data_IF_525162643578
#
_entry.id   IF_525162643578
#
_cell.length_a   1.000
_cell.length_b   1.000
_cell.length_c   1.000
_cell.angle_alpha   90.00
_cell.angle_beta   90.00
_cell.angle_gamma   90.00
#
_symmetry.space_group_name_H-M   'P 1'
#
loop_
_entity.id
_entity.type
_entity.pdbx_description
1 polymer ?
#
# COMPACT_ATOMS: atom_id res chain seq x y z
N UNK A 1 4.56 14.46 11.20
CA UNK A 1 5.02 15.66 10.67
C UNK A 1 6.28 16.40 11.88
N UNK A 2 5.31 16.91 13.01
CA UNK A 2 5.80 17.24 13.91
C UNK A 2 7.42 17.01 14.28
N UNK A 3 7.57 15.76 14.18
CA UNK A 3 8.62 14.63 14.71
C UNK A 3 9.84 15.35 13.48
N UNK A 4 9.32 15.09 12.08
CA UNK A 4 10.05 15.31 10.60
C UNK A 4 10.47 16.59 10.96
N UNK A 5 9.52 17.81 11.28
CA UNK A 5 9.65 19.05 11.12
C UNK A 5 10.75 19.63 12.39
N UNK A 6 10.61 18.33 13.50
CA UNK A 6 11.32 19.05 15.02
C UNK A 6 11.83 18.02 15.92
N UNK A 7 13.14 18.02 16.06
CA UNK A 7 13.92 17.14 16.82
C UNK A 7 13.50 17.09 18.25
N UNK A 8 13.11 18.03 18.66
CA UNK A 8 12.47 18.52 20.00
C UNK A 8 11.41 17.18 20.13
N UNK A 9 10.59 16.60 19.03
CA UNK A 9 9.53 15.72 19.40
C UNK A 9 10.52 14.39 19.81
N UNK A 10 9.95 13.69 21.27
CA UNK A 10 10.72 12.58 21.56
C UNK A 10 9.90 11.54 22.18
N UNK A 11 8.45 12.02 22.09
CA UNK A 11 7.42 10.85 22.77
C UNK A 11 6.06 11.77 21.99
N UNK A 12 5.12 10.32 21.79
CA UNK A 12 4.33 10.70 20.75
C UNK A 12 2.85 9.47 21.92
N UNK A 13 2.12 9.53 22.34
CA UNK A 13 0.60 9.15 22.89
C UNK A 13 -0.63 8.89 21.85
N UNK A 14 -0.60 7.99 21.57
CA UNK A 14 -2.46 7.77 20.91
C UNK A 14 -3.22 6.69 21.83
N UNK A 15 -4.12 7.08 22.32
CA UNK A 15 -5.00 6.76 22.86
C UNK A 15 -6.21 6.30 22.58
N UNK A 16 -7.24 5.11 22.62
CA UNK A 16 -8.46 4.99 22.20
C UNK A 16 -9.32 4.61 22.97
N UNK A 17 -10.63 5.52 23.81
CA UNK A 17 -11.44 5.15 24.88
C UNK A 17 -12.33 4.04 24.60
N UNK A 18 -12.81 3.15 25.16
CA UNK A 18 -13.96 2.72 25.34
C UNK A 18 -15.23 3.10 24.24
N UNK A 19 -15.76 4.65 24.38
CA UNK A 19 -16.57 5.37 24.38
C UNK A 19 -15.99 6.09 22.55
N UNK A 20 -15.09 5.28 22.19
CA UNK A 20 -14.87 5.51 20.82
C UNK A 20 -14.42 6.75 20.50
N UNK A 21 -14.06 7.67 21.90
CA UNK A 21 -13.13 9.27 21.50
C UNK A 21 -11.79 8.74 21.67
N UNK A 22 -10.68 9.41 20.66
CA UNK A 22 -9.38 9.44 20.11
C UNK A 22 -8.60 10.54 20.44
N UNK A 23 -7.40 10.19 21.75
CA UNK A 23 -6.44 11.19 21.73
C UNK A 23 -5.10 10.56 21.40
N UNK A 24 -4.77 12.03 20.59
CA UNK A 24 -3.36 12.71 20.43
C UNK A 24 -2.48 13.31 21.01
N UNK A 25 -1.32 12.94 21.61
CA UNK A 25 -0.52 13.41 21.93
C UNK A 25 0.70 13.36 21.63
N UNK A 26 1.58 14.76 21.03
CA UNK A 26 3.00 14.56 21.38
C UNK A 26 4.11 16.13 22.34
N UNK A 27 4.54 15.40 22.82
CA UNK A 27 5.42 16.52 23.01
C UNK A 27 6.57 17.49 22.49
N UNK A 28 6.86 18.23 22.90
CA UNK A 28 7.82 19.33 21.92
C UNK A 28 7.31 20.41 21.88
N UNK A 29 7.43 21.44 20.84
CA UNK A 29 6.94 22.33 20.59
C UNK A 29 5.61 22.41 20.44
N UNK A 30 4.99 23.09 21.21
CA UNK A 30 3.44 23.84 21.28
C UNK A 30 3.51 24.66 19.55
N UNK A 31 1.71 24.65 19.14
CA UNK A 31 1.47 24.98 18.05
C UNK A 31 1.88 26.43 18.09
N UNK A 32 2.14 27.27 17.86
CA UNK A 32 2.35 28.76 17.77
C UNK A 32 1.02 29.62 18.48
N UNK A 33 0.56 30.07 19.68
CA UNK A 33 -0.08 31.09 20.02
C UNK A 33 0.15 32.34 19.26
N UNK A 34 -0.46 32.78 18.29
CA UNK A 34 -0.42 34.00 18.20
C UNK A 34 -1.51 34.23 17.24
N UNK A 35 -1.98 36.01 16.91
CA UNK A 35 -3.06 36.36 16.22
C UNK A 35 -2.74 36.47 14.40
N UNK A 36 -3.14 35.73 13.55
CA UNK A 36 -3.50 35.75 12.07
C UNK A 36 -4.50 36.33 11.85
N UNK A 37 -4.23 36.80 10.67
CA UNK A 37 -5.24 36.60 9.59
C UNK A 37 -6.08 35.86 8.87
N UNK A 38 -7.42 35.05 8.25
CA UNK A 38 -7.42 34.13 7.63
C UNK A 38 -7.42 34.80 6.16
N UNK A 39 -8.31 33.95 5.35
CA UNK A 39 -8.13 34.52 3.60
C UNK A 39 -9.38 35.61 3.52
N UNK A 40 -10.22 35.62 4.47
CA UNK A 40 -11.13 36.84 4.83
C UNK A 40 -10.67 38.08 5.71
N UNK A 41 -9.77 38.14 5.93
CA UNK A 41 -9.28 39.33 6.65
C UNK A 41 -9.47 38.86 8.19
N UNK A 42 -10.18 37.83 8.82
CA UNK A 42 -10.83 37.75 10.15
C UNK A 42 -9.50 37.45 10.75
N UNK A 43 -9.62 38.00 12.10
CA UNK A 43 -8.14 38.28 13.00
C UNK A 43 -8.67 36.32 13.72
N UNK A 44 -7.52 35.38 13.81
CA UNK A 44 -7.81 34.56 14.80
C UNK A 44 -6.87 33.81 15.45
N UNK A 45 -6.84 32.99 16.17
CA UNK A 45 -5.40 32.73 16.58
C UNK A 45 -5.23 31.81 15.86
N UNK A 46 -3.77 30.80 15.71
CA UNK A 46 -2.83 30.24 14.75
C UNK A 46 -3.77 28.74 15.13
N UNK A 47 -4.11 28.39 16.14
CA UNK A 47 -4.44 26.99 16.86
C UNK A 47 -6.30 26.88 15.85
N UNK A 48 -6.86 28.16 16.16
CA UNK A 48 -8.04 28.27 15.24
C UNK A 48 -8.31 28.16 13.68
N UNK A 49 -6.93 28.76 13.17
CA UNK A 49 -6.97 28.94 11.98
C UNK A 49 -6.53 27.49 11.10
N UNK A 50 -5.72 26.89 12.53
CA UNK A 50 -5.53 24.88 11.64
C UNK A 50 -6.27 24.50 11.54
N UNK A 51 -7.23 24.10 12.86
CA UNK A 51 -8.28 23.41 12.66
C UNK A 51 -10.05 23.54 12.34
N UNK A 52 -10.07 24.98 12.35
CA UNK A 52 -11.02 25.49 11.78
C UNK A 52 -11.22 25.87 10.82
N UNK A 53 -10.23 26.29 9.75
CA UNK A 53 -10.07 26.97 8.21
C UNK A 53 -9.96 26.33 7.54
N UNK A 54 -10.67 25.40 6.28
CA UNK A 54 -10.28 25.34 5.46
C UNK A 54 -8.91 25.48 4.57
N UNK A 55 -7.68 25.05 3.46
CA UNK A 55 -6.60 25.78 3.00
C UNK A 55 -5.89 26.76 4.01
N UNK A 56 -6.49 26.40 5.45
CA UNK A 56 -4.89 27.27 6.14
C UNK A 56 -3.76 25.80 6.50
N UNK A 57 -2.94 25.92 5.90
CA UNK A 57 -1.90 25.37 5.96
C UNK A 57 0.01 26.25 5.34
N UNK A 58 1.00 25.27 5.67
CA UNK A 58 2.09 25.85 5.55
C UNK A 58 2.75 25.89 4.09
N UNK A 59 2.08 24.10 3.73
CA UNK A 59 3.12 23.72 2.75
C UNK A 59 2.24 23.82 1.11
N UNK A 60 1.80 24.88 1.08
CA UNK A 60 1.01 25.32 -0.29
C UNK A 60 2.41 25.77 -1.17
N UNK A 61 3.63 26.52 -0.75
CA UNK A 61 5.26 26.51 -1.05
C UNK A 61 5.47 25.71 -2.13
N UNK A 62 5.21 25.31 -3.45
CA UNK A 62 5.89 24.11 -4.11
C UNK A 62 7.29 24.38 -4.75
N UNK A 63 7.80 26.00 -4.45
CA UNK A 63 9.40 25.73 -4.50
C UNK A 63 10.40 25.06 -3.59
N UNK A 64 9.95 25.10 -2.57
CA UNK A 64 10.55 24.23 -1.67
C UNK A 64 10.36 22.40 -1.46
N UNK A 65 11.16 21.40 -1.67
CA UNK A 65 11.05 20.12 -1.27
C UNK A 65 10.29 20.31 0.39
N UNK A 66 9.22 19.78 -0.12
CA UNK A 66 8.30 18.94 1.34
C UNK A 66 8.53 16.92 1.42
N UNK A 67 9.00 17.26 2.51
CA UNK A 67 9.23 15.88 3.32
C UNK A 67 8.16 15.37 4.16
N UNK A 68 7.00 15.93 4.46
CA UNK A 68 6.05 15.77 4.79
C UNK A 68 4.69 15.27 4.10
N UNK A 69 3.81 14.58 4.15
CA UNK A 69 2.54 13.75 3.46
C UNK A 69 1.94 14.60 3.53
N UNK A 70 1.59 15.76 4.01
CA UNK A 70 0.47 16.90 4.03
C UNK A 70 0.83 18.00 2.91
N UNK A 71 0.00 18.02 2.30
CA UNK A 71 0.00 19.23 1.22
C UNK A 71 -1.31 20.43 1.22
N UNK A 72 -2.12 19.76 0.99
CA UNK A 72 -3.72 20.73 1.15
C UNK A 72 -4.06 20.91 2.41
N UNK A 73 -3.72 20.83 3.54
CA UNK A 73 -3.94 21.43 4.94
C UNK A 73 -5.60 21.01 4.57
N UNK A 74 -6.19 19.66 4.25
CA UNK A 74 -7.28 19.50 4.46
C UNK A 74 -7.60 18.00 5.37
N UNK A 75 -6.81 17.35 5.78
CA UNK A 75 -7.05 16.28 6.47
C UNK A 75 -7.08 16.07 7.86
N UNK A 76 -6.61 17.41 8.93
CA UNK A 76 -6.87 17.84 10.00
C UNK A 76 -8.39 18.34 10.48
N UNK A 77 -8.78 19.20 8.90
CA UNK A 77 -10.04 20.04 8.87
C UNK A 77 -11.22 18.62 8.95
N UNK A 78 -10.81 17.69 8.09
CA UNK A 78 -11.72 16.50 7.75
C UNK A 78 -12.06 15.89 9.20
N UNK A 79 -11.10 15.78 9.79
CA UNK A 79 -11.26 15.06 11.43
C UNK A 79 -12.34 16.17 11.74
N UNK A 80 -11.81 17.39 12.35
CA UNK A 80 -12.71 18.23 12.88
C UNK A 80 -14.40 18.16 12.19
N UNK A 81 -14.35 17.98 11.21
CA UNK A 81 -15.25 18.22 10.65
C UNK A 81 -16.67 16.89 10.81
N UNK A 82 -16.08 15.62 10.54
CA UNK A 82 -16.68 14.51 11.08
C UNK A 82 -16.42 14.37 12.44
N UNK A 83 -16.29 14.98 13.77
CA UNK A 83 -16.23 14.45 14.97
C UNK A 83 -17.49 15.40 15.48
N UNK A 84 -17.80 14.76 16.55
CA UNK A 84 -19.37 15.51 17.61
C UNK A 84 -18.48 16.46 18.30
N UNK A 85 -17.02 16.47 18.72
CA UNK A 85 -16.33 17.17 19.61
C UNK A 85 -15.15 16.68 19.07
N UNK A 86 -14.21 18.08 18.63
CA UNK A 86 -13.28 17.80 18.36
C UNK A 86 -11.93 19.22 19.65
N UNK A 87 -11.02 18.48 20.07
CA UNK A 87 -10.90 19.78 21.02
C UNK A 87 -9.40 19.60 20.77
N UNK A 88 -8.88 20.81 20.68
CA UNK A 88 -7.10 21.61 20.38
C UNK A 88 -6.62 21.67 21.84
N UNK A 89 -5.88 21.18 22.72
CA UNK A 89 -4.91 21.64 23.81
C UNK A 89 -3.37 22.12 23.21
N UNK A 90 -2.74 23.08 23.92
CA UNK A 90 -1.22 23.56 23.48
C UNK A 90 -0.37 24.18 23.87
N UNK A 91 0.51 23.71 24.32
CA UNK A 91 1.41 24.81 25.39
C UNK A 91 2.78 25.07 24.68
N UNK A 92 2.23 26.30 24.29
CA UNK A 92 3.53 27.49 23.31
C UNK A 92 4.82 28.12 24.34
N UNK A 93 5.87 27.35 24.47
CA UNK A 93 6.87 28.27 25.37
C UNK A 93 7.65 29.34 24.65
N UNK A 94 7.14 29.67 23.37
CA UNK A 94 7.58 30.70 22.73
C UNK A 94 6.79 31.86 23.57
N UNK A 95 5.60 31.85 23.17
CA UNK A 95 4.69 33.00 23.60
C UNK A 95 4.18 33.17 24.86
N UNK A 96 4.71 32.08 25.73
CA UNK A 96 4.31 31.48 26.72
C UNK A 96 3.04 31.46 27.71
N UNK A 97 2.21 31.33 26.20
CA UNK A 97 1.10 31.15 26.91
C UNK A 97 0.29 29.32 26.25
N UNK A 98 -0.74 28.97 27.33
CA UNK A 98 -1.45 27.81 27.43
C UNK A 98 -2.87 28.04 26.30
N UNK A 99 -2.90 27.56 25.57
CA UNK A 99 -4.45 27.42 24.80
C UNK A 99 -5.19 25.89 24.55
N UNK A 100 -6.49 26.71 24.61
CA UNK A 100 -7.68 25.13 24.67
C UNK A 100 -8.42 25.78 23.96
N UNK A 101 -9.04 24.92 23.13
CA UNK A 101 -10.15 25.21 21.84
C UNK A 101 -11.23 23.69 21.87
N UNK A 102 -12.76 23.90 21.95
CA UNK A 102 -13.38 22.82 21.76
C UNK A 102 -13.94 23.58 19.96
N UNK A 103 -14.44 22.48 19.00
CA UNK A 103 -15.12 22.15 18.06
C UNK A 103 -15.71 21.67 18.04
N UNK A 104 -16.89 21.76 17.78
CA UNK A 104 -18.53 20.84 18.13
C UNK A 104 -19.38 20.32 16.73
N UNK A 105 -19.98 19.62 16.71
CA UNK A 105 -20.75 19.22 15.50
C UNK A 105 -20.35 19.61 14.18
N UNK A 106 -19.49 19.42 13.60
CA UNK A 106 -18.89 19.27 12.28
C UNK A 106 -18.58 20.54 12.23
N UNK A 107 -18.16 21.37 13.17
CA UNK A 107 -17.58 22.96 13.09
C UNK A 107 -18.76 23.97 13.07
N UNK A 108 -20.07 23.85 13.21
CA UNK A 108 -21.36 24.30 13.43
C UNK A 108 -21.02 24.97 14.81
N UNK A 109 -20.55 24.43 15.63
CA UNK A 109 -20.25 25.52 17.06
C UNK A 109 -18.71 25.47 17.35
N UNK A 110 -18.04 26.69 17.38
CA UNK A 110 -16.99 26.85 17.65
C UNK A 110 -16.99 27.72 18.71
N UNK A 111 -16.32 26.67 20.34
CA UNK A 111 -16.23 27.45 21.56
C UNK A 111 -15.38 28.37 21.80
N UNK A 112 -14.96 29.50 21.91
CA UNK A 112 -13.82 30.51 22.58
C UNK A 112 -13.08 29.89 22.85
N UNK A 113 -11.45 30.35 22.51
CA UNK A 113 -10.57 30.01 23.31
C UNK A 113 -10.51 30.16 24.61
N UNK A 114 -9.66 29.18 25.37
CA UNK A 114 -9.34 29.67 26.76
C UNK A 114 -7.47 29.60 26.63
N UNK A 115 -7.48 31.01 26.83
CA UNK A 115 -6.21 31.64 27.10
C UNK A 115 -5.17 31.71 28.07
N UNK A 116 -4.29 31.46 28.70
CA UNK A 116 -3.70 31.88 30.23
C UNK A 116 -2.27 31.89 29.94
N UNK A 117 -1.43 32.56 30.96
CA UNK A 117 0.02 32.06 30.66
C UNK A 117 0.44 30.63 31.31
N UNK A 118 1.24 30.29 30.70
CA UNK A 118 2.07 28.94 31.13
C UNK A 118 1.91 29.09 32.57
N UNK A 119 1.83 27.71 33.39
CA UNK A 119 2.39 27.70 34.66
C UNK A 119 3.74 27.65 35.07
N UNK A 120 4.39 28.01 35.69
CA UNK A 120 5.90 27.92 36.13
C UNK A 120 6.35 25.97 35.46
N UNK A 121 7.24 25.73 34.98
CA UNK A 121 7.46 24.54 34.88
C UNK A 121 6.72 23.42 34.02
N UNK A 122 5.76 24.05 33.10
CA UNK A 122 4.64 23.21 32.28
C UNK A 122 5.79 23.23 30.96
N UNK A 123 6.09 21.74 30.47
CA UNK A 123 6.65 21.40 29.52
C UNK A 123 5.36 21.77 28.42
N UNK A 124 6.09 22.18 26.82
CA UNK A 124 5.20 22.11 25.83
C UNK A 124 4.71 21.15 25.07
N UNK A 125 3.84 20.98 24.66
CA UNK A 125 2.96 20.01 24.15
C UNK A 125 1.47 20.17 22.92
N UNK A 126 1.63 19.46 22.36
CA UNK A 126 -0.20 19.51 21.83
C UNK A 126 -0.84 18.27 21.90
N UNK A 127 -1.90 18.00 22.20
CA UNK A 127 -2.83 16.88 22.60
C UNK A 127 -3.71 18.03 21.88
N UNK A 128 -4.38 16.24 21.06
CA UNK A 128 -5.89 17.07 20.26
C UNK A 128 -6.55 15.48 21.18
N UNK A 129 -7.40 15.50 20.71
CA UNK A 129 -8.82 15.07 21.28
C UNK A 129 -10.13 15.00 20.72
N UNK A 130 -10.76 13.93 20.14
CA UNK A 130 -11.75 13.96 19.55
C UNK A 130 -12.82 12.91 19.64
N UNK A 131 -13.93 12.90 19.28
CA UNK A 131 -14.84 11.80 19.34
C UNK A 131 -15.61 12.10 17.76
N UNK A 132 -15.47 10.96 17.08
CA UNK A 132 -15.87 10.75 15.43
C UNK A 132 -17.33 10.95 15.86
N UNK A 133 -17.58 11.44 14.44
CA UNK A 133 -19.44 11.44 14.52
C UNK A 133 -19.90 10.00 14.06
N UNK A 134 -19.58 9.34 14.33
CA UNK A 134 -20.07 7.70 14.03
C UNK A 134 -21.40 7.65 13.69
N UNK A 135 -22.66 8.43 13.53
CA UNK A 135 -24.15 8.06 13.24
C UNK A 135 -23.80 8.79 11.87
N UNK A 136 -23.11 9.61 11.41
CA UNK A 136 -22.63 9.89 10.12
C UNK A 136 -22.39 9.07 9.07
N UNK A 137 -21.29 8.15 9.78
CA UNK A 137 -20.94 6.88 9.02
C UNK A 137 -22.03 5.74 9.14
N UNK A 138 -23.34 5.46 9.83
CA UNK A 138 -23.67 4.76 10.42
C UNK A 138 -23.06 4.27 10.84
N UNK A 139 -22.21 4.09 11.81
CA UNK A 139 -21.40 2.92 12.56
C UNK A 139 -22.13 3.41 13.54
N UNK A 140 -21.95 2.00 14.66
CA UNK A 140 -22.09 1.81 16.37
C UNK A 140 -20.80 1.85 16.77
N UNK A 141 -20.38 2.49 17.53
CA UNK A 141 -19.40 3.05 18.14
C UNK A 141 -19.06 1.91 18.87
N UNK A 142 -19.63 1.33 19.79
CA UNK A 142 -19.36 0.27 20.68
C UNK A 142 -18.89 -1.59 19.41
N UNK A 143 -19.28 -1.43 18.41
CA UNK A 143 -19.30 -2.59 17.44
C UNK A 143 -18.46 -2.29 16.88
N UNK A 144 -17.99 -1.10 16.14
CA UNK A 144 -16.43 -0.23 15.50
C UNK A 144 -15.41 -0.37 16.81
N UNK A 145 -15.57 -0.36 17.92
CA UNK A 145 -14.15 0.04 18.46
C UNK A 145 -12.81 -1.15 18.52
N UNK A 146 -13.10 -2.47 18.50
CA UNK A 146 -11.94 -3.66 18.22
C UNK A 146 -11.15 -3.28 16.77
N UNK A 147 -12.18 -2.59 15.51
CA UNK A 147 -11.29 -2.43 14.43
C UNK A 147 -10.61 -0.82 14.43
N UNK A 148 -11.40 0.02 15.04
CA UNK A 148 -10.41 1.64 15.22
C UNK A 148 -9.44 1.37 16.07
N UNK A 149 -9.30 0.52 16.93
CA UNK A 149 -8.52 -0.10 17.88
C UNK A 149 -7.54 -0.28 17.32
N UNK A 150 -7.72 -1.49 16.58
CA UNK A 150 -6.59 -2.03 15.93
C UNK A 150 -5.71 -1.32 14.20
N UNK A 151 -6.56 -0.52 13.97
CA UNK A 151 -6.44 0.64 13.36
C UNK A 151 -5.20 1.32 14.09
N UNK A 152 -5.72 2.16 14.91
CA UNK A 152 -4.69 2.96 15.02
C UNK A 152 -3.60 2.52 16.12
N UNK A 153 -3.81 1.28 16.35
CA UNK A 153 -2.71 0.52 16.86
C UNK A 153 -1.70 0.25 16.02
N UNK A 154 -1.89 0.11 14.78
CA UNK A 154 -0.99 -0.46 13.80
C UNK A 154 -0.26 0.57 13.11
N UNK A 155 -1.26 2.12 13.62
CA UNK A 155 -0.89 3.57 12.81
C UNK A 155 0.29 4.41 14.26
N UNK A 156 0.15 3.72 15.47
CA UNK A 156 1.18 3.42 16.01
C UNK A 156 2.46 3.14 16.40
N UNK A 157 2.43 1.50 15.76
CA UNK A 157 3.67 0.80 15.21
C UNK A 157 4.31 1.28 14.29
N UNK A 158 3.90 1.81 13.28
CA UNK A 158 3.93 2.48 12.31
C UNK A 158 4.97 3.72 12.05
N UNK A 159 4.30 4.64 13.07
CA UNK A 159 5.14 5.83 13.40
C UNK A 159 5.83 5.55 14.51
N UNK A 160 6.30 4.57 15.26
CA UNK A 160 7.24 4.59 15.88
C UNK A 160 8.58 3.79 15.20
N UNK A 161 7.97 2.51 14.07
CA UNK A 161 9.02 2.43 13.17
C UNK A 161 9.76 3.33 12.49
N UNK A 162 8.99 4.48 12.09
CA UNK A 162 9.14 5.46 10.95
C UNK A 162 10.43 6.24 11.76
N UNK A 163 9.93 6.82 12.42
CA UNK A 163 9.92 7.67 13.56
C UNK A 163 11.48 7.80 14.69
N UNK A 164 11.31 6.40 15.34
CA UNK A 164 12.64 5.96 16.05
C UNK A 164 12.23 6.93 17.26
N UNK A 165 10.73 7.56 17.64
CA UNK A 165 10.39 8.09 18.78
C UNK A 165 9.97 7.23 19.50
N UNK A 166 9.80 7.71 20.88
CA UNK A 166 8.72 6.59 22.05
C UNK A 166 7.72 6.79 20.89
N UNK A 167 6.87 5.79 21.16
CA UNK A 167 5.32 5.51 20.53
C UNK A 167 4.42 4.59 21.86
N UNK A 168 3.77 5.72 22.65
CA UNK A 168 2.70 4.75 23.59
C UNK A 168 1.33 4.20 22.66
N UNK A 169 0.65 3.39 22.83
CA UNK A 169 -0.24 2.85 22.26
C UNK A 169 -1.01 2.70 23.71
N UNK A 170 -2.10 3.34 24.24
CA UNK A 170 -3.63 3.17 25.35
C UNK A 170 -2.04 2.86 26.09
N UNK A 171 -1.45 4.01 26.60
CA UNK A 171 -0.51 3.53 28.33
C UNK A 171 0.58 2.85 27.81
N UNK A 172 0.75 2.20 26.37
CA UNK A 172 1.51 0.77 26.56
C UNK A 172 2.79 1.01 25.43
N UNK A 173 4.27 1.22 25.76
CA UNK A 173 5.08 1.42 24.99
C UNK A 173 5.36 0.51 23.86
N UNK A 174 5.49 1.04 22.71
CA UNK A 174 5.99 0.28 21.86
C UNK A 174 7.46 -0.08 21.78
N UNK A 175 8.16 -1.03 21.57
CA UNK A 175 9.32 -1.43 21.42
C UNK A 175 9.65 -1.82 20.79
N UNK A 176 10.30 -1.03 19.29
CA UNK A 176 10.90 -1.10 18.39
C UNK A 176 12.36 -0.38 18.53
N UNK A 177 13.28 -1.56 18.41
CA UNK A 177 14.44 -1.13 18.01
C UNK A 177 15.14 -0.43 16.43
N UNK A 178 14.78 -0.97 15.88
CA UNK A 178 14.82 -0.55 14.46
C UNK A 178 13.88 -0.99 13.26
N UNK A 179 13.84 -0.18 12.04
CA UNK A 179 12.95 -0.78 11.06
C UNK A 179 12.92 -2.06 10.54
N UNK A 180 14.51 -2.77 10.90
CA UNK A 180 13.75 -4.40 10.40
C UNK A 180 13.34 -4.58 11.45
N UNK A 181 13.75 -4.94 12.70
CA UNK A 181 12.62 -5.32 14.03
C UNK A 181 11.31 -4.93 13.83
N UNK A 182 10.75 -4.23 13.14
CA UNK A 182 9.86 -4.01 13.15
C UNK A 182 9.46 -4.72 11.62
N UNK A 183 10.16 -5.30 10.23
CA UNK A 183 9.85 -5.85 9.09
C UNK A 183 10.03 -7.51 9.74
N UNK A 184 10.56 -7.58 10.68
CA UNK A 184 10.49 -8.87 10.94
C UNK A 184 9.06 -9.13 11.69
N UNK A 185 8.48 -8.53 12.48
CA UNK A 185 6.83 -9.08 12.69
C UNK A 185 6.25 -9.45 11.75
N UNK A 186 6.44 -8.95 10.33
CA UNK A 186 5.51 -9.60 9.07
C UNK A 186 6.04 -10.84 8.35
N UNK A 187 7.53 -11.14 8.45
CA UNK A 187 7.81 -12.50 8.03
C UNK A 187 8.47 -13.09 9.27
N UNK A 188 8.65 -14.40 9.13
CA UNK A 188 9.72 -15.61 9.74
C UNK A 188 11.19 -15.71 9.27
N UNK A 189 10.55 -15.36 7.70
CA UNK A 189 12.16 -15.53 6.95
C UNK A 189 13.12 -14.54 7.34
N UNK A 190 14.65 -14.34 7.20
CA UNK A 190 16.01 -13.61 7.78
C UNK A 190 15.16 -12.15 7.01
N UNK A 191 15.50 -11.08 7.87
CA UNK A 191 15.44 -9.71 7.18
C UNK A 191 16.80 -9.33 7.05
N UNK A 192 17.05 -9.02 5.66
CA UNK A 192 18.55 -8.36 5.17
C UNK A 192 18.29 -6.38 5.42
N UNK A 193 18.52 -5.96 5.93
CA UNK A 193 18.68 -4.55 6.40
C UNK A 193 19.42 -3.50 5.46
N UNK A 194 19.28 -2.52 4.57
CA UNK A 194 19.96 -1.89 4.20
C UNK A 194 19.45 -0.55 3.68
N UNK A 195 20.94 0.51 3.48
CA UNK A 195 19.86 2.16 3.16
C UNK A 195 20.12 2.35 1.56
N UNK A 196 19.08 2.73 1.18
CA UNK A 196 19.85 3.04 -0.42
C UNK A 196 20.05 4.96 -0.58
N UNK A 197 20.90 5.16 -1.38
CA UNK A 197 21.33 6.45 -1.01
C UNK A 197 21.12 7.04 -2.24
N UNK A 198 20.65 8.38 -2.57
CA UNK A 198 20.65 8.93 -3.29
C UNK A 198 22.04 9.18 -3.97
N UNK A 199 22.56 8.97 -5.28
CA UNK A 199 24.01 8.77 -6.05
C UNK A 199 24.20 10.15 -6.21
N UNK A 200 23.10 11.30 -6.72
CA UNK A 200 23.24 12.79 -6.62
C UNK A 200 22.57 13.80 -6.06
N UNK A 201 22.66 12.87 -4.75
CA UNK A 201 22.69 14.05 -3.31
C UNK A 201 22.41 12.81 -2.18
N UNK A 202 23.61 12.28 -2.02
CA UNK A 202 23.53 11.14 -0.77
C UNK A 202 23.66 11.51 0.54
N UNK A 203 23.70 12.74 1.10
CA UNK A 203 23.33 13.16 2.32
C UNK A 203 21.74 13.48 2.51
N UNK A 204 21.36 13.66 1.47
CA UNK A 204 19.77 14.32 1.31
C UNK A 204 18.68 12.67 1.42
N UNK A 205 18.26 12.56 2.15
CA UNK A 205 16.69 11.72 2.06
C UNK A 205 17.05 10.56 1.69
N UNK A 206 17.89 9.61 2.58
CA UNK A 206 18.02 8.06 2.38
C UNK A 206 17.19 6.79 2.47
N UNK A 207 16.95 6.13 2.10
CA UNK A 207 15.83 5.22 2.20
C UNK A 207 16.28 3.73 2.75
N UNK A 208 15.64 3.54 4.02
CA UNK A 208 16.11 2.39 4.47
C UNK A 208 15.25 1.18 4.37
N UNK A 209 15.78 0.72 3.46
CA UNK A 209 15.06 -0.93 2.97
C UNK A 209 15.35 -2.12 3.67
N UNK A 210 14.39 -2.98 3.60
CA UNK A 210 14.59 -4.34 3.97
C UNK A 210 13.75 -4.98 3.08
N UNK A 211 14.48 -6.32 2.79
CA UNK A 211 14.06 -7.50 1.94
C UNK A 211 14.68 -8.68 2.95
N UNK A 212 13.38 -9.49 2.62
CA UNK A 212 13.27 -10.73 2.75
C UNK A 212 12.42 -11.79 1.68
N UNK A 213 12.62 -13.30 2.56
CA UNK A 213 12.19 -13.89 1.29
C UNK A 213 10.73 -14.11 1.00
N UNK A 214 10.14 -13.79 0.25
CA UNK A 214 8.72 -13.94 0.68
C UNK A 214 7.65 -15.20 -0.52
N UNK A 215 6.66 -15.55 -0.15
CA UNK A 215 5.78 -16.91 -0.44
C UNK A 215 5.65 -17.14 -1.40
N UNK A 216 6.03 -16.43 -2.53
CA UNK A 216 6.36 -17.11 -3.77
C UNK A 216 5.22 -15.60 -4.40
N UNK A 217 4.31 -14.51 -3.59
CA UNK A 217 3.77 -13.36 -4.33
C UNK A 217 4.63 -12.10 -4.30
N UNK A 218 4.77 -11.45 -5.15
CA UNK A 218 4.94 -9.69 -4.73
C UNK A 218 4.16 -9.60 -3.79
N UNK A 219 5.15 -9.25 -3.11
CA UNK A 219 5.17 -8.30 -1.03
C UNK A 219 5.82 -7.34 -1.37
N UNK A 220 5.50 -6.06 -0.82
CA UNK A 220 6.18 -4.50 -0.15
C UNK A 220 4.91 -4.29 0.83
N UNK A 221 5.75 -3.37 1.38
CA UNK A 221 5.37 -2.57 2.33
C UNK A 221 6.00 -1.29 2.23
N UNK A 222 5.81 0.14 2.30
CA UNK A 222 6.10 1.26 2.49
C UNK A 222 5.62 2.38 3.11
N UNK A 223 6.17 3.20 4.00
CA UNK A 223 6.48 4.02 4.69
C UNK A 223 6.76 5.35 4.06
N UNK A 224 5.87 6.24 3.60
CA UNK A 224 6.78 7.78 2.71
C UNK A 224 6.38 8.90 3.50
N UNK A 225 7.20 9.13 4.26
CA UNK A 225 7.05 10.89 4.96
C UNK A 225 5.97 10.35 5.94
N UNK A 226 6.58 9.10 6.74
CA UNK A 226 5.26 8.97 7.31
C UNK A 226 4.06 8.30 7.15
N UNK A 227 3.77 8.61 6.28
CA UNK A 227 2.54 8.15 5.73
C UNK A 227 2.93 6.39 5.32
N UNK A 228 1.82 5.38 5.74
CA UNK A 228 2.06 4.26 4.99
C UNK A 228 1.24 3.86 3.55
N UNK A 229 1.79 3.52 2.64
CA UNK A 229 1.56 3.59 1.53
C UNK A 229 0.79 1.98 1.04
N UNK A 230 -0.19 1.48 0.80
CA UNK A 230 -0.58 -0.09 1.01
C UNK A 230 -0.24 -0.38 -0.29
N UNK A 231 -0.67 0.25 -1.19
CA UNK A 231 -0.54 -0.40 -2.36
C UNK A 231 0.79 0.55 -3.51
N UNK A 232 1.54 0.55 -2.53
CA UNK A 232 3.04 1.16 -3.29
C UNK A 232 3.40 2.08 -4.02
N UNK A 233 3.81 1.58 -5.15
CA UNK A 233 3.81 2.71 -6.43
C UNK A 233 5.14 2.76 -7.06
N UNK A 234 5.56 3.73 -7.44
CA UNK A 234 6.91 3.53 -8.66
C UNK A 234 7.88 3.54 -7.82
N UNK A 235 8.25 4.14 -6.34
CA UNK A 235 9.41 4.28 -5.58
C UNK A 235 9.46 2.45 -5.59
N UNK A 236 8.29 1.64 -5.08
CA UNK A 236 8.78 -0.22 -5.17
C UNK A 236 8.70 -0.99 -6.39
N UNK A 237 8.60 -0.02 -7.85
CA UNK A 237 8.57 0.11 -8.81
C UNK A 237 10.10 -0.16 -9.23
N UNK A 238 10.82 0.77 -8.51
CA UNK A 238 11.98 1.13 -8.84
C UNK A 238 12.93 0.40 -8.20
N UNK A 239 12.47 -0.12 -6.89
CA UNK A 239 13.39 -1.06 -6.25
C UNK A 239 13.57 -2.45 -6.75
N UNK A 240 12.30 -2.83 -7.37
CA UNK A 240 12.02 -4.03 -7.97
C UNK A 240 12.94 -4.21 -9.43
N UNK A 241 12.79 -2.73 -9.73
CA UNK A 241 14.02 -3.07 -11.41
C UNK A 241 15.41 -3.14 -11.23
N UNK A 242 15.82 -2.53 -10.30
CA UNK A 242 16.90 -2.19 -9.68
C UNK A 242 17.16 -3.87 -9.39
N UNK A 243 16.92 -4.63 -8.37
CA UNK A 243 17.09 -6.15 -8.10
C UNK A 243 16.85 -6.59 -9.28
N UNK A 244 16.07 -7.03 -10.37
CA UNK A 244 15.87 -7.39 -11.53
C UNK A 244 17.34 -7.22 -12.08
N UNK A 245 17.68 -6.08 -12.83
CA UNK A 245 18.75 -5.37 -13.57
C UNK A 245 20.01 -6.06 -13.07
N UNK A 246 19.94 -6.18 -11.29
CA UNK A 246 21.61 -6.60 -11.05
C UNK A 246 21.69 -7.87 -10.88
N UNK A 247 20.34 -8.94 -10.62
CA UNK A 247 20.71 -9.89 -10.51
C UNK A 247 19.85 -11.19 -11.24
N UNK A 248 19.60 -10.65 -12.81
CA UNK A 248 19.49 -10.84 -14.28
C UNK A 248 20.46 -11.83 -14.71
N UNK A 249 21.62 -11.34 -14.36
CA UNK A 249 22.76 -11.85 -15.35
C UNK A 249 23.18 -13.37 -14.46
N UNK A 250 23.15 -14.13 -13.10
CA UNK A 250 23.44 -14.70 -11.96
C UNK A 250 22.44 -15.27 -12.31
N UNK A 251 21.23 -15.28 -12.58
CA UNK A 251 19.93 -15.77 -13.01
C UNK A 251 19.84 -16.63 -13.77
N UNK A 252 20.25 -15.59 -15.00
CA UNK A 252 20.27 -16.51 -16.38
C UNK A 252 21.78 -17.71 -16.61
N UNK A 253 22.58 -17.50 -15.79
CA UNK A 253 23.43 -18.26 -15.59
C UNK A 253 23.35 -19.58 -14.62
N UNK A 254 22.64 -19.20 -14.38
CA UNK A 254 22.01 -20.49 -13.09
C UNK A 254 20.52 -21.47 -14.26
N UNK A 255 20.11 -20.50 -14.68
CA UNK A 255 19.10 -21.14 -15.51
C UNK A 255 19.53 -21.67 -17.22
N UNK A 256 20.51 -21.78 -17.35
CA UNK A 256 21.33 -21.49 -19.03
C UNK A 256 20.87 -23.04 -19.41
N UNK A 257 21.36 -23.60 -18.02
CA UNK A 257 21.14 -25.55 -18.61
C UNK A 257 19.86 -26.14 -18.61
N UNK A 258 18.78 -25.17 -18.21
CA UNK A 258 17.19 -25.91 -17.86
C UNK A 258 16.47 -25.30 -19.01
N UNK A 259 16.81 -24.69 -20.25
CA UNK A 259 16.31 -24.16 -21.12
C UNK A 259 15.22 -23.41 -20.46
N UNK A 260 14.85 -22.74 -19.70
CA UNK A 260 14.16 -21.73 -19.08
C UNK A 260 14.29 -20.68 -19.44
N UNK A 261 13.58 -19.61 -20.13
CA UNK A 261 13.69 -18.04 -20.05
C UNK A 261 13.33 -17.71 -19.20
N UNK A 262 14.24 -16.79 -18.87
CA UNK A 262 14.47 -15.61 -17.48
C UNK A 262 12.84 -14.99 -17.61
N UNK A 263 12.10 -14.25 -16.52
CA UNK A 263 11.16 -13.97 -16.34
C UNK A 263 11.62 -13.00 -15.08
N UNK A 264 11.19 -11.90 -15.10
CA UNK A 264 11.34 -10.97 -13.80
C UNK A 264 10.65 -11.24 -12.17
N UNK A 265 9.54 -12.37 -12.47
CA UNK A 265 8.68 -12.85 -11.84
C UNK A 265 9.55 -13.31 -10.59
N UNK A 266 10.27 -14.49 -11.45
CA UNK A 266 11.55 -15.20 -10.56
C UNK A 266 11.89 -14.23 -9.22
N UNK A 267 12.00 -12.84 -9.26
CA UNK A 267 12.56 -11.94 -8.20
C UNK A 267 11.57 -11.46 -7.85
N UNK A 268 10.62 -10.71 -8.17
CA UNK A 268 9.56 -10.23 -7.78
C UNK A 268 8.61 -10.69 -6.79
N UNK A 269 8.22 -12.07 -6.93
CA UNK A 269 7.55 -12.93 -6.29
C UNK A 269 8.76 -13.33 -5.45
N UNK A 270 9.41 -13.69 -5.52
CA UNK A 270 10.38 -14.04 -4.26
C UNK A 270 10.89 -13.40 -3.25
N UNK A 271 10.73 -12.14 -3.65
CA UNK A 271 10.97 -10.74 -2.73
C UNK A 271 10.00 -10.07 -2.06
N UNK A 272 10.01 -9.93 -0.54
CA UNK A 272 9.21 -8.66 0.38
C UNK A 272 10.02 -7.72 0.48
N UNK A 273 9.71 -6.71 -0.04
CA UNK A 273 10.28 -5.16 -0.04
C UNK A 273 9.60 -4.63 0.93
N UNK A 274 10.12 -3.89 2.31
CA UNK A 274 9.86 -3.20 3.19
C UNK A 274 10.66 -1.70 2.59
N UNK A 275 10.04 -0.28 2.82
CA UNK A 275 10.77 0.65 2.31
C UNK A 275 10.23 1.95 3.27
N UNK A 276 11.17 2.37 4.31
CA UNK A 276 10.93 3.50 4.75
C UNK A 276 12.24 5.05 4.18
N UNK A 277 11.72 5.92 4.10
CA UNK A 277 12.17 7.15 3.48
C UNK A 277 11.50 8.21 3.43
N UNK A 278 12.20 9.50 3.33
CA UNK A 278 11.57 10.28 2.77
C UNK A 278 11.59 10.53 1.37
N UNK A 279 10.66 11.14 0.52
CA UNK A 279 10.31 11.31 -0.59
C UNK A 279 9.73 12.90 -1.21
N UNK A 280 10.84 13.75 -1.69
CA UNK A 280 10.55 15.24 -1.81
C UNK A 280 9.22 15.49 -2.62
N UNK A 281 8.26 16.12 -2.09
CA UNK A 281 7.21 16.67 -2.86
C UNK A 281 6.21 15.55 -3.34
N UNK A 282 6.28 14.95 -2.45
CA UNK A 282 5.50 13.28 -2.88
C UNK A 282 3.95 13.44 -4.00
N UNK A 283 3.67 12.87 -5.43
CA UNK A 283 2.33 12.83 -5.69
C UNK A 283 1.84 11.81 -5.85
N UNK A 284 0.11 11.36 -5.04
CA UNK A 284 -0.16 10.19 -4.75
C UNK A 284 -1.33 9.80 -5.85
N UNK A 285 -1.48 9.22 -5.88
CA UNK A 285 -2.99 9.06 -6.83
C UNK A 285 -4.32 9.40 -6.30
N UNK A 286 -4.55 9.43 -5.30
CA UNK A 286 -5.66 9.95 -4.59
C UNK A 286 -5.21 10.14 -3.30
N UNK A 287 -6.74 11.52 -2.66
CA UNK A 287 -6.26 11.98 -1.22
C UNK A 287 -6.45 11.12 0.02
N UNK A 288 -6.72 9.22 -0.12
CA UNK A 288 -6.00 8.22 0.98
C UNK A 288 -4.95 8.15 0.97
N UNK A 289 -3.63 8.74 0.04
CA UNK A 289 -2.77 8.50 -0.33
C UNK A 289 -2.45 6.98 -0.13
N UNK A 290 -3.24 6.30 -0.59
CA UNK A 290 -2.63 5.13 -0.60
C UNK A 290 -1.73 4.30 -2.07
N UNK A 291 -1.05 5.28 -2.96
CA UNK A 291 -0.10 4.62 -3.95
C UNK A 291 0.11 6.20 -4.40
N UNK A 292 1.83 6.28 -4.09
CA UNK A 292 2.55 6.96 -5.01
C UNK A 292 2.30 7.03 -6.45
N UNK A 293 2.32 7.93 -7.27
CA UNK A 293 2.14 8.29 -8.71
C UNK A 293 3.18 8.91 -9.63
N UNK A 294 4.33 9.51 -8.53
CA UNK A 294 5.64 10.09 -9.44
C UNK A 294 6.10 9.46 -9.99
N UNK A 295 6.47 9.99 -11.43
CA UNK A 295 7.79 9.48 -12.38
C UNK A 295 8.53 8.39 -11.52
N UNK A 296 8.75 7.80 -12.29
CA UNK A 296 9.88 6.39 -12.36
C UNK A 296 11.13 7.26 -12.41
N UNK A 297 11.46 7.85 -12.93
CA UNK A 297 12.56 8.84 -13.26
C UNK A 297 13.00 9.90 -12.18
N UNK A 298 12.04 10.22 -10.90
CA UNK A 298 12.26 10.76 -9.61
C UNK A 298 13.30 9.76 -8.90
N UNK A 299 13.15 8.98 -9.14
CA UNK A 299 13.95 7.76 -8.03
C UNK A 299 14.78 6.92 -8.85
N UNK A 300 15.39 7.39 -10.19
CA UNK A 300 16.65 6.51 -11.12
C UNK A 300 17.90 6.78 -9.80
N UNK A 301 18.22 8.01 -9.56
CA UNK A 301 19.11 7.97 -8.65
C UNK A 301 19.39 7.49 -6.90
N UNK A 302 18.25 6.48 -6.74
CA UNK A 302 18.49 5.62 -5.69
C UNK A 302 18.98 4.27 -6.09
N UNK A 303 19.93 3.51 -5.33
CA UNK A 303 20.91 2.55 -5.58
C UNK A 303 21.11 2.24 -4.25
N UNK A 304 21.26 0.84 -4.30
CA UNK A 304 21.82 -0.59 -3.47
C UNK A 304 23.29 -0.24 -3.29
N UNK A 305 23.87 -0.29 -1.78
CA UNK A 305 25.43 -0.10 -1.74
C UNK A 305 25.79 -1.17 -2.95
N UNK A 306 26.87 -0.85 -3.36
CA UNK A 306 27.60 -2.11 -4.02
C UNK A 306 27.88 -3.35 -3.25
N UNK A 307 28.62 -3.21 -2.24
CA UNK A 307 28.84 -4.00 -1.05
C UNK A 307 27.71 -5.37 -0.81
N UNK A 308 26.25 -4.82 -1.05
CA UNK A 308 25.23 -5.74 -0.45
C UNK A 308 24.75 -6.33 -1.26
N UNK A 309 25.33 -6.44 -2.97
CA UNK A 309 24.52 -7.12 -3.91
C UNK A 309 24.72 -8.07 -3.54
N UNK A 310 26.32 -9.06 -3.14
CA UNK A 310 26.77 -10.46 -2.40
C UNK A 310 25.20 -11.11 -1.69
N UNK A 311 25.22 -10.03 -0.73
CA UNK A 311 24.26 -10.59 0.73
C UNK A 311 22.87 -10.53 0.03
N UNK A 312 21.94 -9.83 -0.93
CA UNK A 312 21.15 -9.39 -1.22
C UNK A 312 21.54 -11.17 -2.24
N UNK A 313 22.10 -11.96 -2.99
CA UNK A 313 22.15 -12.71 -3.45
C UNK A 313 21.81 -13.89 -2.53
N UNK A 314 22.30 -13.86 -1.75
CA UNK A 314 22.80 -14.88 -0.94
C UNK A 314 20.92 -15.03 -0.11
N UNK A 315 20.38 -14.25 0.44
CA UNK A 315 19.33 -14.14 0.93
C UNK A 315 18.56 -14.92 -0.36
N UNK A 316 17.98 -14.38 -1.78
CA UNK A 316 16.97 -14.84 -2.48
C UNK A 316 17.18 -15.81 -3.16
N UNK A 317 18.96 -16.44 -3.74
CA UNK A 317 18.82 -17.20 -4.26
C UNK A 317 18.39 -18.52 -4.39
N UNK A 318 17.93 -18.99 -3.01
CA UNK A 318 17.58 -20.52 -2.63
C UNK A 318 15.77 -20.55 -2.87
N UNK A 319 15.43 -19.26 -2.81
CA UNK A 319 14.16 -19.06 -3.02
C UNK A 319 13.63 -19.30 -4.53
N UNK A 320 14.50 -18.35 -5.24
CA UNK A 320 14.64 -18.22 -6.57
C UNK A 320 14.90 -19.47 -7.57
N UNK A 321 15.88 -19.98 -6.93
CA UNK A 321 16.31 -21.56 -7.19
C UNK A 321 14.94 -22.63 -7.31
N UNK A 322 14.14 -22.60 -5.82
CA UNK A 322 13.32 -23.42 -5.36
C UNK A 322 11.95 -23.56 -6.81
N UNK A 323 11.55 -22.15 -6.98
CA UNK A 323 11.22 -21.49 -7.91
C UNK A 323 11.14 -22.40 -9.29
N UNK A 324 12.55 -22.08 -9.57
CA UNK A 324 12.37 -22.78 -11.18
C UNK A 324 12.41 -24.51 -10.78
N UNK A 325 12.94 -25.06 -9.61
CA UNK A 325 12.66 -26.20 -9.65
C UNK A 325 11.47 -26.99 -9.88
N UNK A 326 10.48 -26.15 -8.91
CA UNK A 326 9.06 -26.53 -8.81
C UNK A 326 8.24 -26.27 -10.55
N UNK A 327 8.85 -25.18 -11.78
CA UNK A 327 8.92 -25.15 -12.53
C UNK A 327 9.27 -25.88 -13.35
N UNK A 328 10.60 -26.95 -13.15
CA UNK A 328 10.42 -27.95 -13.97
C UNK A 328 10.38 -29.47 -13.57
N UNK A 329 10.11 -29.60 -12.50
CA UNK A 329 8.49 -30.60 -12.22
C UNK A 329 7.51 -30.68 -12.71
N UNK A 330 7.21 -29.32 -12.91
CA UNK A 330 5.77 -29.04 -13.04
C UNK A 330 5.81 -29.56 -15.16
N UNK A 331 6.22 -28.94 -15.65
CA UNK A 331 6.87 -29.02 -16.67
C UNK A 331 7.53 -30.81 -17.44
N UNK A 332 7.69 -31.32 -16.22
CA UNK A 332 8.51 -32.86 -16.54
C UNK A 332 7.01 -33.34 -16.10
N UNK A 333 5.97 -33.01 -15.25
CA UNK A 333 4.97 -33.78 -15.08
C UNK A 333 4.15 -33.72 -16.23
N UNK A 334 4.15 -32.04 -16.96
CA UNK A 334 3.49 -31.78 -18.02
C UNK A 334 3.87 -32.91 -19.30
N UNK A 335 4.96 -33.11 -19.80
CA UNK A 335 5.71 -33.85 -20.52
C UNK A 335 5.29 -34.91 -20.33
N UNK A 336 5.49 -35.29 -19.43
CA UNK A 336 5.18 -37.24 -19.36
C UNK A 336 3.23 -37.48 -19.37
N UNK A 337 2.70 -36.60 -19.44
CA UNK A 337 1.00 -36.32 -20.00
C UNK A 337 1.29 -36.49 -21.26
N UNK A 338 2.01 -36.63 -22.58
CA UNK A 338 1.96 -36.70 -23.64
C UNK A 338 0.71 -36.71 -24.26
N UNK A 339 -0.08 -35.95 -25.00
CA UNK A 339 -1.01 -35.79 -25.50
C UNK A 339 -2.18 -34.09 -24.40
N UNK A 340 -1.84 -33.79 -23.78
CA UNK A 340 -2.50 -32.19 -23.59
C UNK A 340 -2.16 -31.23 -24.43
N UNK A 341 -3.31 -31.07 -24.88
CA UNK A 341 -3.67 -29.56 -25.96
C UNK A 341 -3.48 -28.87 -24.82
N UNK A 342 -2.35 -27.90 -24.39
CA UNK A 342 -2.32 -26.47 -24.00
C UNK A 342 -3.37 -25.45 -24.57
N UNK A 343 -3.96 -25.48 -24.34
CA UNK A 343 -5.39 -24.29 -24.91
C UNK A 343 -5.04 -23.23 -23.47
N UNK A 344 -4.47 -22.02 -23.74
CA UNK A 344 -4.66 -21.21 -22.89
C UNK A 344 -6.31 -21.26 -21.86
N UNK A 345 -6.57 -21.43 -20.79
CA UNK A 345 -7.71 -20.68 -20.24
C UNK A 345 -8.52 -22.04 -20.95
N UNK A 346 -8.00 -23.55 -20.75
CA UNK A 346 -8.70 -24.41 -20.89
C UNK A 346 -8.30 -24.87 -19.81
N UNK A 347 -9.49 -26.06 -18.87
CA UNK A 347 -9.22 -26.68 -17.84
C UNK A 347 -10.04 -27.96 -18.28
N UNK A 348 -8.89 -29.26 -18.09
CA UNK A 348 -9.88 -30.41 -18.48
C UNK A 348 -10.58 -31.22 -17.97
N UNK A 349 -11.49 -31.75 -18.04
CA UNK A 349 -12.32 -32.76 -17.09
C UNK A 349 -10.86 -34.08 -16.94
N UNK A 350 -11.29 -34.71 -15.36
CA UNK A 350 -10.53 -35.36 -15.02
C UNK A 350 -10.61 -37.18 -16.00
N UNK A 351 -11.87 -36.99 -16.65
CA UNK A 351 -11.96 -38.30 -17.18
C UNK A 351 -12.35 -38.31 -18.37
N UNK A 352 -11.88 -37.04 -19.39
CA UNK A 352 -11.83 -36.81 -20.54
C UNK A 352 -10.80 -37.79 -21.51
N UNK A 353 -10.03 -38.20 -21.14
CA UNK A 353 -9.44 -39.32 -21.29
C UNK A 353 -9.54 -40.78 -21.33
N UNK A 354 -10.20 -41.00 -20.43
CA UNK A 354 -10.50 -42.51 -19.99
C UNK A 354 -11.23 -43.41 -20.91
N UNK A 355 -11.17 -44.14 -21.60
CA UNK A 355 -11.75 -44.90 -23.11
C UNK A 355 -12.97 -45.14 -22.56
N UNK A 356 -13.56 -44.91 -21.33
CA UNK A 356 -15.04 -45.36 -20.93
C UNK A 356 -15.72 -44.60 -20.48
N UNK A 357 -15.25 -43.68 -20.08
CA UNK A 357 -15.68 -42.45 -19.14
C UNK A 357 -16.13 -41.15 -20.24
N UNK A 358 -14.91 -40.84 -21.18
CA UNK A 358 -14.88 -39.61 -22.28
C UNK A 358 -16.49 -39.40 -22.56
N UNK A 359 -17.10 -40.31 -22.92
CA UNK A 359 -18.06 -39.97 -23.35
C UNK A 359 -19.05 -39.35 -22.89
N UNK A 360 -19.13 -39.38 -21.29
CA UNK A 360 -19.99 -38.84 -20.24
C UNK A 360 -19.34 -36.94 -19.82
N UNK A 361 -18.29 -37.07 -20.72
CA UNK A 361 -18.07 -35.85 -19.99
C UNK A 361 -18.29 -34.68 -20.38
N UNK A 362 -18.25 -33.03 -20.14
CA UNK A 362 -18.97 -32.26 -20.66
C UNK A 362 -18.11 -31.02 -21.03
N UNK A 363 -18.34 -30.25 -21.90
CA UNK A 363 -17.34 -28.76 -21.58
C UNK A 363 -18.15 -27.42 -21.18
N UNK A 364 -17.55 -26.79 -20.13
CA UNK A 364 -18.55 -25.45 -20.08
C UNK A 364 -17.77 -24.57 -20.72
N UNK A 365 -18.65 -23.65 -21.68
CA UNK A 365 -18.12 -22.79 -22.01
C UNK A 365 -18.44 -21.15 -21.59
N UNK A 366 -17.35 -20.34 -21.15
CA UNK A 366 -17.73 -19.27 -20.11
C UNK A 366 -17.51 -18.18 -21.41
N UNK A 367 -18.00 -16.87 -21.12
CA UNK A 367 -17.48 -15.25 -21.47
C UNK A 367 -16.84 -15.11 -20.65
N UNK A 368 -15.44 -14.87 -20.88
CA UNK A 368 -14.35 -14.10 -19.72
C UNK A 368 -14.43 -15.16 -18.61
N UNK A 369 -13.42 -14.27 -18.03
CA UNK A 369 -12.75 -14.91 -16.53
C UNK A 369 -13.59 -14.46 -15.45
N UNK A 370 -14.39 -13.86 -15.52
CA UNK A 370 -15.87 -14.05 -14.17
C UNK A 370 -16.42 -14.89 -14.45
N UNK A 371 -17.20 -15.32 -15.16
CA UNK A 371 -17.93 -16.30 -15.34
C UNK A 371 -17.44 -18.26 -15.47
N UNK A 372 -16.11 -17.83 -16.02
CA UNK A 372 -15.37 -18.98 -15.68
C UNK A 372 -15.31 -19.26 -14.05
N UNK A 373 -14.90 -18.58 -13.20
CA UNK A 373 -15.17 -18.30 -11.87
C UNK A 373 -16.33 -18.46 -10.96
N UNK A 374 -17.64 -18.57 -11.69
CA UNK A 374 -18.82 -18.62 -11.19
C UNK A 374 -18.94 -20.35 -11.45
N UNK A 375 -18.25 -21.08 -13.04
CA UNK A 375 -18.62 -22.19 -13.23
C UNK A 375 -17.13 -23.44 -12.35
N UNK A 376 -16.22 -22.64 -11.98
CA UNK A 376 -15.22 -23.19 -10.69
C UNK A 376 -15.68 -23.59 -9.59
N UNK A 377 -16.81 -22.46 -9.06
CA UNK A 377 -16.91 -22.46 -7.77
C UNK A 377 -18.21 -23.53 -7.57
N UNK A 378 -19.22 -23.87 -8.85
CA UNK A 378 -19.64 -24.84 -9.18
C UNK A 378 -19.54 -25.74 -8.71
N UNK A 379 -18.83 -26.34 -9.81
CA UNK A 379 -17.74 -27.50 -10.48
C UNK A 379 -17.14 -27.89 -8.49
N UNK A 380 -16.80 -27.12 -7.82
CA UNK A 380 -15.72 -27.29 -6.21
C UNK A 380 -16.98 -27.61 -5.54
N UNK A 381 -18.44 -27.16 -5.81
CA UNK A 381 -19.71 -27.40 -4.83
C UNK A 381 -19.98 -29.29 -4.33
N UNK A 382 -19.64 -29.24 -3.58
CA UNK A 382 -19.75 -30.76 -2.73
C UNK A 382 -20.97 -31.41 -2.93
N UNK A 383 -22.18 -30.79 -3.20
CA UNK A 383 -23.36 -30.61 -2.66
C UNK A 383 -23.98 -31.30 -4.27
N UNK A 384 -23.09 -30.91 -5.15
CA UNK A 384 -23.44 -31.74 -6.38
C UNK A 384 -22.49 -32.64 -6.99
N UNK A 385 -22.78 -33.94 -6.82
CA UNK A 385 -21.44 -35.07 -6.78
C UNK A 385 -21.42 -35.37 -8.12
N UNK A 386 -22.28 -35.25 -9.23
CA UNK A 386 -22.17 -35.21 -10.58
C UNK A 386 -21.68 -34.22 -11.85
N UNK A 387 -21.96 -32.86 -10.83
CA UNK A 387 -21.72 -31.78 -11.38
C UNK A 387 -19.99 -31.27 -10.72
N UNK A 388 -18.67 -32.22 -11.12
CA UNK A 388 -17.75 -31.79 -10.70
C UNK A 388 -16.42 -31.69 -11.63
N UNK A 389 -15.22 -31.41 -11.49
CA UNK A 389 -14.02 -31.79 -12.49
C UNK A 389 -13.66 -32.84 -13.15
N UNK A 390 -14.11 -34.19 -12.22
CA UNK A 390 -14.39 -35.29 -13.03
C UNK A 390 -14.62 -35.43 -14.43
N UNK A 391 -15.79 -35.07 -14.63
CA UNK A 391 -16.60 -34.98 -15.84
C UNK A 391 -17.10 -33.66 -16.39
N UNK A 392 -16.45 -32.42 -15.98
CA UNK A 392 -16.97 -31.54 -16.49
C UNK A 392 -15.27 -30.76 -16.82
N UNK A 393 -14.54 -30.30 -18.21
CA UNK A 393 -14.02 -28.89 -18.27
C UNK A 393 -14.35 -27.83 -18.64
N UNK A 394 -13.79 -26.70 -18.25
CA UNK A 394 -14.37 -25.44 -18.37
C UNK A 394 -13.20 -24.66 -19.34
N UNK A 395 -13.73 -24.07 -20.51
CA UNK A 395 -13.28 -22.88 -21.28
C UNK A 395 -13.33 -21.64 -21.40
N UNK A 396 -11.99 -20.94 -20.82
CA UNK A 396 -12.91 -19.13 -21.32
C UNK A 396 -12.44 -18.88 -22.54
N UNK A 397 -13.63 -17.91 -23.29
CA UNK A 397 -13.51 -17.40 -24.25
C UNK A 397 -13.11 -16.42 -23.92
N UNK A 398 -12.08 -15.51 -24.74
CA UNK A 398 -11.80 -13.95 -25.07
C UNK A 398 -12.95 -13.38 -25.54
N UNK A 399 -14.20 -12.84 -24.99
CA UNK A 399 -15.28 -11.97 -25.59
C UNK A 399 -16.53 -13.34 -26.52
N UNK A 400 -17.17 -12.42 -26.63
CA UNK A 400 -18.44 -13.18 -27.38
C UNK A 400 -18.08 -13.57 -28.94
N UNK A 401 -18.56 -15.05 -28.88
CA UNK A 401 -18.02 -15.55 -30.10
C UNK A 401 -19.01 -14.55 -31.42
N UNK A 402 -18.06 -14.23 -32.47
CA UNK A 402 -18.80 -13.28 -33.82
C UNK A 402 -20.55 -14.55 -34.50
N UNK A 403 -21.21 -13.42 -34.70
CA UNK A 403 -21.87 -14.47 -35.23
C UNK A 403 -22.03 -14.72 -36.52
N UNK A 404 -21.68 -15.60 -37.56
CA UNK A 404 -21.01 -16.04 -38.81
C UNK A 404 -22.14 -15.92 -39.31
N UNK A 405 -22.99 -16.10 -39.33
CA UNK A 405 -24.76 -16.02 -39.76
C UNK A 405 -24.88 -14.29 -40.24
N UNK A 406 -24.76 -13.21 -38.91
CA UNK A 406 -25.22 -12.10 -39.30
C UNK A 406 -23.65 -11.38 -40.20
N UNK A 407 -22.67 -12.11 -39.86
CA UNK A 407 -21.88 -11.47 -40.93
C UNK A 407 -21.49 -11.88 -42.42
N UNK A 408 -22.53 -12.73 -42.83
CA UNK A 408 -22.45 -13.38 -44.05
C UNK A 408 -23.32 -12.97 -44.78
N UNK A 409 -24.19 -12.66 -43.92
CA UNK A 409 -25.74 -11.53 -44.52
C UNK A 409 -25.69 -10.24 -44.66
N UNK A 410 -24.49 -9.42 -44.14
CA UNK A 410 -24.02 -8.45 -44.61
C UNK A 410 -23.34 -8.35 -45.40
N UNK A 411 -23.98 -7.34 -47.16
CA UNK A 411 -22.92 -7.00 -48.16
C UNK A 411 -21.19 -6.67 -47.67
N UNK A 412 -20.14 -6.73 -48.11
CA UNK A 412 -19.24 -6.41 -47.40
C UNK A 412 -18.84 -5.00 -48.10
N UNK A 413 -19.48 -3.69 -47.82
CA UNK A 413 -18.78 -2.63 -47.69
C UNK A 413 -18.02 -2.19 -46.44
N UNK A 414 -16.61 -2.90 -46.63
CA UNK A 414 -15.24 -1.82 -45.76
C UNK A 414 -14.44 -2.48 -46.93
N UNK A 415 -14.04 -1.02 -47.00
CA UNK A 415 -12.73 -0.98 -47.66
C UNK A 415 -11.19 -0.73 -46.93
N UNK A 416 -11.07 -1.65 -47.45
CA UNK A 416 -9.66 -2.55 -46.69
C UNK A 416 -8.87 -1.19 -45.72
N UNK A 417 -8.52 -1.63 -44.85
CA UNK A 417 -7.45 -0.39 -43.64
C UNK A 417 -7.32 -1.42 -42.46
N UNK A 418 -6.61 -2.28 -42.76
CA UNK A 418 -5.66 -3.15 -42.21
C UNK A 418 -5.54 -4.69 -42.43
N UNK A 419 -4.47 -4.78 -42.80
CA UNK A 419 -4.27 -6.03 -43.25
C UNK A 419 -3.45 -7.00 -41.85
N UNK A 420 -3.56 -6.36 -41.02
CA UNK A 420 -3.03 -7.22 -39.58
C UNK A 420 -4.18 -7.82 -39.01
N UNK A 421 -5.25 -7.65 -39.36
CA UNK A 421 -6.64 -8.39 -38.61
C UNK A 421 -7.10 -9.76 -39.49
N UNK A 422 -6.22 -10.12 -40.74
CA UNK A 422 -6.70 -11.09 -41.31
C UNK A 422 -5.68 -12.69 -41.34
N UNK A 423 -4.60 -12.19 -40.61
CA UNK A 423 -3.57 -13.36 -40.53
C UNK A 423 -3.74 -13.97 -39.26
N UNK A 424 -4.71 -13.64 -38.46
CA UNK A 424 -5.37 -14.49 -37.29
C UNK A 424 -6.22 -15.21 -37.08
N UNK A 425 -7.25 -15.32 -37.91
CA UNK A 425 -8.66 -15.62 -38.14
C UNK A 425 -8.36 -16.89 -39.28
N UNK A 426 -7.24 -17.56 -40.03
CA UNK A 426 -7.13 -18.72 -40.88
C UNK A 426 -6.12 -19.42 -40.01
N UNK A 427 -6.17 -19.69 -38.82
CA UNK A 427 -5.67 -20.56 -38.07
C UNK A 427 -6.42 -21.30 -36.92
N UNK A 428 -7.93 -21.32 -36.89
CA UNK A 428 -8.53 -22.05 -36.22
C UNK A 428 -9.19 -23.20 -36.93
#
# INVERSE_FOLDING_TARGET
HHVLNSKLVTEIRISVMPTGEIEVYNNGPGIHIEKTKNLSGLEMYTPQLIFGEFMAGSNFDDTKDRIVGGQNGIGSKLTVVFSQIFTVETVDTISGLFYKQSFKNGLSEVDPPEIHPIVKNLKPYTRITFLPNYAEFKLDPKKFYPTINKLLETRAWQAAAYTSTKVYYNSNLITIKSFSDFCQMFTENLVFATKMLNTSKPAEYPWEVCLAVSDGKERHMSIINGVHIPKGGTHIQHIQNILVYNLKERIEKEIKKSGIKFNKNYITNNVFIFMKGPVPSPEFLSQTKEAISDPIEKFVNYEFPAKDWSKIWELLEPAILATFLKKQLGDVKTRANRGKVDVPKYKEAKFCRDAKKCHDCGLIITEGDSASGTADIGLCDKTLPDFTYDWFGVYSIGGVPVNGLKESMEPKIRKAKDDSAVKSASKL
#
